data_IF_507217984486
#
_entry.id   IF_507217984486
#
_cell.length_a   1.000
_cell.length_b   1.000
_cell.length_c   1.000
_cell.angle_alpha   90.00
_cell.angle_beta   90.00
_cell.angle_gamma   90.00
#
_symmetry.space_group_name_H-M   'P 1'
#
loop_
_entity.id
_entity.type
_entity.pdbx_description
1 polymer ?
#
# COMPACT_ATOMS: atom_id res chain seq x y z
N UNK A 1 -13.95 1.67 14.92
CA UNK A 1 -13.83 3.27 14.95
C UNK A 1 -15.15 3.99 14.39
N UNK A 2 -14.90 5.03 14.29
CA UNK A 2 -16.19 5.55 13.77
C UNK A 2 -16.14 6.06 12.04
N UNK A 3 -17.33 5.89 11.86
CA UNK A 3 -17.42 6.40 9.85
C UNK A 3 -18.73 7.58 9.78
N UNK A 4 -18.91 8.11 8.96
CA UNK A 4 -19.65 9.07 8.81
C UNK A 4 -21.45 8.32 8.11
N UNK A 5 -21.02 7.24 7.73
CA UNK A 5 -22.60 6.37 7.03
C UNK A 5 -22.90 5.82 7.89
N UNK A 6 -22.90 5.95 9.22
CA UNK A 6 -23.33 4.61 10.22
C UNK A 6 -24.86 4.85 10.71
N UNK A 7 -25.67 4.06 10.35
CA UNK A 7 -27.43 4.18 10.76
C UNK A 7 -27.71 4.64 12.38
N UNK A 8 -26.44 4.12 12.97
CA UNK A 8 -26.92 4.00 14.66
C UNK A 8 -26.15 4.98 15.61
N UNK A 9 -26.00 5.93 14.74
CA UNK A 9 -25.64 7.75 15.23
C UNK A 9 -24.31 7.65 16.39
N UNK A 10 -23.38 6.80 15.57
CA UNK A 10 -22.02 7.00 16.72
C UNK A 10 -21.71 8.43 15.67
N UNK A 11 -21.25 8.51 14.92
CA UNK A 11 -20.97 10.03 14.63
C UNK A 11 -21.58 11.02 15.32
N UNK A 12 -22.47 11.47 15.47
CA UNK A 12 -23.09 11.72 16.26
C UNK A 12 -23.82 12.22 17.97
N UNK A 13 -22.80 11.04 18.40
CA UNK A 13 -22.39 11.20 19.90
C UNK A 13 -21.98 12.17 20.65
N UNK A 14 -22.60 12.73 21.77
CA UNK A 14 -22.13 13.17 22.50
C UNK A 14 -20.58 12.89 23.05
N UNK A 15 -19.92 13.66 23.80
CA UNK A 15 -18.51 13.44 24.21
C UNK A 15 -18.20 12.02 25.37
N UNK A 16 -19.68 12.47 26.24
CA UNK A 16 -19.78 11.36 27.56
C UNK A 16 -19.83 9.75 26.60
N UNK A 17 -21.03 10.20 25.74
CA UNK A 17 -20.85 8.73 25.06
C UNK A 17 -19.88 8.09 24.00
N UNK A 18 -19.16 9.07 23.58
CA UNK A 18 -18.11 8.83 22.60
C UNK A 18 -16.72 8.65 23.63
N UNK A 19 -16.81 9.18 25.05
CA UNK A 19 -15.43 8.84 26.02
C UNK A 19 -16.49 7.42 26.68
N UNK A 20 -17.25 7.22 26.23
CA UNK A 20 -17.90 5.35 26.84
C UNK A 20 -17.39 4.32 26.19
N UNK A 21 -18.15 4.95 24.45
CA UNK A 21 -17.57 4.24 23.60
C UNK A 21 -16.02 3.55 23.20
N UNK A 22 -15.37 4.80 23.51
CA UNK A 22 -13.67 4.37 23.36
C UNK A 22 -13.31 3.66 24.30
N UNK A 23 -13.83 3.83 25.84
CA UNK A 23 -13.01 3.24 26.69
C UNK A 23 -14.00 1.47 26.80
N UNK A 24 -14.86 1.34 26.56
CA UNK A 24 -15.25 0.19 26.01
C UNK A 24 -14.74 -0.64 24.90
N UNK A 25 -14.59 0.17 23.74
CA UNK A 25 -13.90 -0.61 22.87
C UNK A 25 -12.52 -1.01 23.05
N UNK A 26 -11.61 -0.19 23.84
CA UNK A 26 -10.47 -0.69 24.12
C UNK A 26 -10.33 -1.33 25.17
N UNK A 27 -11.37 -1.66 26.13
CA UNK A 27 -11.46 -2.44 27.09
C UNK A 27 -11.19 -4.03 26.68
N UNK A 28 -12.66 -4.05 25.80
CA UNK A 28 -13.08 -5.76 24.91
C UNK A 28 -12.00 -5.90 23.97
N UNK A 29 -11.23 -4.99 23.01
CA UNK A 29 -10.16 -5.40 22.18
C UNK A 29 -9.27 -5.41 22.03
N UNK A 30 -8.68 -4.95 23.15
CA UNK A 30 -7.20 -4.46 23.52
C UNK A 30 -6.40 -5.73 23.28
N UNK A 31 -6.80 -6.89 24.02
CA UNK A 31 -6.43 -8.40 24.39
C UNK A 31 -5.78 -9.07 22.93
N UNK A 32 -6.54 -8.45 21.74
CA UNK A 32 -6.66 -9.14 20.19
C UNK A 32 -5.16 -8.83 19.78
N UNK A 33 -4.25 -9.82 19.54
CA UNK A 33 -3.15 -9.30 18.74
C UNK A 33 -2.93 -8.70 17.53
N UNK A 34 -4.36 -9.04 16.66
CA UNK A 34 -4.27 -8.39 15.04
C UNK A 34 -5.65 -7.32 15.25
N UNK A 35 -5.68 -6.47 16.25
CA UNK A 35 -5.98 -5.49 16.41
C UNK A 35 -5.15 -4.10 15.83
N UNK A 36 -5.36 -3.28 14.60
CA UNK A 36 -5.34 -1.87 14.34
C UNK A 36 -6.73 -0.70 15.23
N UNK A 37 -6.04 0.15 15.81
CA UNK A 37 -7.36 1.75 15.86
C UNK A 37 -6.82 2.56 14.42
N UNK A 38 -8.10 2.66 14.27
CA UNK A 38 -8.77 3.43 13.53
C UNK A 38 -9.59 4.67 14.04
N UNK A 39 -9.29 5.65 14.29
CA UNK A 39 -10.12 6.45 15.14
C UNK A 39 -11.35 6.51 14.11
N UNK A 40 -11.35 6.76 12.88
CA UNK A 40 -12.33 7.23 11.61
C UNK A 40 -12.39 6.73 10.38
N UNK A 41 -13.07 6.16 9.77
CA UNK A 41 -13.36 6.26 8.70
C UNK A 41 -13.65 7.62 8.06
N UNK A 42 -12.90 8.41 6.98
CA UNK A 42 -13.58 9.49 6.40
C UNK A 42 -13.62 10.42 7.54
N UNK A 43 -12.97 11.18 8.46
CA UNK A 43 -12.84 11.74 9.72
C UNK A 43 -13.42 13.08 9.45
N UNK A 44 -13.06 13.20 8.08
CA UNK A 44 -13.27 15.10 7.45
C UNK A 44 -14.92 15.04 6.99
N UNK A 45 -15.85 13.75 6.90
CA UNK A 45 -16.96 13.43 6.50
C UNK A 45 -17.90 13.81 7.59
N UNK A 46 -17.24 13.93 8.93
CA UNK A 46 -18.22 13.62 10.08
C UNK A 46 -18.61 15.44 10.73
N UNK A 47 -19.12 15.89 9.94
CA UNK A 47 -19.45 18.03 11.01
C UNK A 47 -19.59 17.72 12.08
N UNK A 48 -20.02 16.53 12.60
CA UNK A 48 -20.40 16.79 14.21
C UNK A 48 -19.09 16.62 15.20
N UNK A 49 -18.04 15.97 14.39
CA UNK A 49 -16.79 15.97 15.24
C UNK A 49 -15.54 17.27 15.05
N UNK A 50 -14.93 17.82 15.63
CA UNK A 50 -13.76 18.84 15.51
C UNK A 50 -12.03 17.73 15.36
N UNK A 51 -11.81 18.59 15.26
CA UNK A 51 -10.37 18.36 15.61
C UNK A 51 -9.52 17.73 17.01
N UNK A 52 -10.37 18.82 17.25
CA UNK A 52 -10.07 18.38 19.28
C UNK A 52 -10.62 16.85 19.46
N UNK A 53 -11.78 16.95 19.81
CA UNK A 53 -12.27 15.69 19.87
C UNK A 53 -12.05 14.18 19.09
N UNK A 54 -11.20 14.34 17.81
CA UNK A 54 -10.42 13.40 17.79
C UNK A 54 -8.71 13.72 18.12
N UNK A 55 -8.24 14.54 18.54
CA UNK A 55 -7.29 14.55 19.72
C UNK A 55 -7.30 13.76 21.29
N UNK A 56 -9.15 14.09 21.78
CA UNK A 56 -9.48 13.49 22.56
C UNK A 56 -9.58 11.95 22.85
N UNK A 57 -9.81 11.49 21.63
CA UNK A 57 -10.16 10.40 21.23
C UNK A 57 -8.34 9.77 21.31
N UNK A 58 -7.62 10.29 20.60
CA UNK A 58 -6.36 9.66 20.80
C UNK A 58 -5.75 9.84 22.32
N UNK A 59 -6.00 10.41 22.89
CA UNK A 59 -5.63 10.62 23.76
C UNK A 59 -5.99 9.36 24.73
N UNK A 60 -7.42 8.81 24.93
CA UNK A 60 -8.23 7.77 25.57
C UNK A 60 -7.00 6.58 24.95
N UNK A 61 -7.15 6.64 23.76
CA UNK A 61 -6.45 5.30 23.20
C UNK A 61 -5.13 5.08 23.52
N UNK A 62 -4.13 6.24 23.74
CA UNK A 62 -2.83 6.10 24.12
C UNK A 62 -2.57 5.53 25.60
N UNK A 63 -3.73 5.92 26.44
CA UNK A 63 -3.69 5.81 28.37
C UNK A 63 -3.86 4.59 27.95
N UNK A 64 -5.48 4.03 27.65
CA UNK A 64 -6.00 3.04 27.89
C UNK A 64 -5.49 1.41 27.15
N UNK A 65 -4.84 1.52 25.71
CA UNK A 65 -4.50 0.58 24.95
C UNK A 65 -2.72 -0.35 25.81
N UNK A 66 -3.02 -1.05 26.86
CA UNK A 66 -2.06 -1.73 27.49
C UNK A 66 -0.74 -2.30 26.55
N UNK A 67 -1.36 -2.72 25.33
CA UNK A 67 -0.71 -3.08 24.13
C UNK A 67 0.00 -2.38 23.28
N UNK A 68 -0.24 -0.77 23.40
CA UNK A 68 0.20 0.43 22.16
C UNK A 68 -0.24 -0.26 20.79
N UNK A 69 -0.79 -1.36 20.44
CA UNK A 69 -1.32 -1.71 18.92
C UNK A 69 -1.23 -0.22 18.08
N UNK A 70 -0.77 -0.64 16.54
CA UNK A 70 -1.16 0.62 15.50
C UNK A 70 -2.30 1.30 15.45
N UNK A 71 -2.11 2.24 15.62
CA UNK A 71 -3.34 3.80 15.39
C UNK A 71 -3.26 4.79 13.92
N UNK A 72 -4.09 4.96 13.83
CA UNK A 72 -4.30 5.99 13.10
C UNK A 72 -5.76 6.48 12.71
N UNK A 73 -5.81 8.00 11.76
CA UNK A 73 -7.10 7.93 11.55
C UNK A 73 -7.41 8.46 9.47
N UNK A 74 -8.37 7.64 9.35
CA UNK A 74 -8.12 7.65 8.08
C UNK A 74 -9.26 8.68 7.23
N UNK A 75 -8.79 9.74 6.49
CA UNK A 75 -9.39 10.81 5.58
C UNK A 75 -10.37 10.45 4.30
N UNK A 76 -11.10 11.36 4.29
CA UNK A 76 -11.77 11.39 2.74
C UNK A 76 -11.18 12.01 1.52
N UNK A 77 -11.16 13.49 1.91
CA UNK A 77 -10.44 14.94 1.03
C UNK A 77 -9.23 15.16 1.67
N UNK A 78 -9.19 15.09 3.11
CA UNK A 78 -8.30 16.44 3.84
C UNK A 78 -7.42 15.02 4.61
N UNK A 79 -6.25 14.99 4.22
CA UNK A 79 -4.97 14.42 5.02
C UNK A 79 -5.14 15.04 6.35
N UNK A 80 -5.22 14.11 7.29
CA UNK A 80 -4.70 14.33 8.59
C UNK A 80 -3.55 15.01 9.09
N UNK A 81 -3.04 15.51 9.93
CA UNK A 81 -1.53 15.85 10.58
C UNK A 81 -0.84 14.47 10.92
N UNK A 82 -0.47 13.52 9.59
CA UNK A 82 0.50 12.59 10.36
C UNK A 82 1.80 12.48 11.27
N UNK A 83 2.18 13.96 11.47
CA UNK A 83 3.10 13.87 12.49
C UNK A 83 2.78 14.07 13.76
N UNK A 84 1.86 13.65 14.18
CA UNK A 84 1.33 13.79 15.47
C UNK A 84 1.91 12.15 16.40
N UNK A 85 2.23 12.70 17.17
CA UNK A 85 3.20 11.29 18.16
C UNK A 85 2.28 10.31 18.39
N UNK A 86 1.37 10.26 18.44
CA UNK A 86 0.18 9.72 18.81
C UNK A 86 -0.03 8.35 17.13
N UNK A 87 0.13 8.69 16.34
CA UNK A 87 -0.08 8.36 14.75
C UNK A 87 0.74 7.46 14.95
N UNK A 88 1.25 5.85 14.23
CA UNK A 88 1.88 5.12 13.59
C UNK A 88 2.10 5.14 12.62
N UNK A 89 1.09 5.47 12.00
CA UNK A 89 1.24 4.98 10.32
C UNK A 89 0.45 6.12 9.79
N UNK A 90 0.54 6.23 8.35
CA UNK A 90 -0.55 7.64 7.74
C UNK A 90 -1.39 6.20 6.58
N UNK A 91 -2.56 6.75 7.30
CA UNK A 91 -3.99 5.95 6.83
C UNK A 91 -4.62 6.82 5.66
N UNK A 92 -4.69 6.27 4.42
CA UNK A 92 -4.80 7.23 3.49
C UNK A 92 -5.98 6.71 2.52
N UNK A 93 -6.92 7.58 2.18
CA UNK A 93 -7.52 7.47 0.84
C UNK A 93 -7.07 8.24 0.02
N UNK A 94 -7.62 7.33 -1.16
CA UNK A 94 -6.75 8.10 -2.67
C UNK A 94 -7.77 7.50 -3.91
N UNK A 95 -8.30 8.04 -4.09
CA UNK A 95 -9.36 7.52 -5.39
C UNK A 95 -9.43 8.99 -5.80
N UNK A 96 -8.43 9.22 -6.50
CA UNK A 96 -7.71 9.99 -8.00
C UNK A 96 -7.39 9.01 -8.84
N UNK A 97 -8.08 9.02 -9.63
CA UNK A 97 -8.13 8.56 -11.21
C UNK A 97 -6.32 8.26 -11.67
N UNK A 98 -5.50 9.32 -11.29
CA UNK A 98 -4.35 9.46 -12.00
C UNK A 98 -3.27 9.40 -10.96
N UNK A 99 -3.54 9.73 -9.51
CA UNK A 99 -2.68 9.72 -8.53
C UNK A 99 -2.44 9.32 -7.69
N UNK A 100 -3.13 7.68 -7.08
CA UNK A 100 -3.04 6.56 -6.28
C UNK A 100 -2.60 6.67 -5.32
N UNK A 101 -1.63 5.41 -6.31
CA UNK A 101 -0.57 4.65 -5.29
C UNK A 101 1.03 5.93 -5.25
N UNK A 102 1.38 6.77 -6.19
CA UNK A 102 2.48 7.49 -6.36
C UNK A 102 2.47 8.40 -5.28
N UNK A 103 1.38 9.04 -4.44
CA UNK A 103 1.38 10.20 -3.41
C UNK A 103 2.18 8.98 -2.13
N UNK A 104 2.56 7.97 -2.09
CA UNK A 104 3.45 7.46 -1.21
C UNK A 104 4.42 7.72 -0.70
N UNK A 105 5.62 7.99 -1.69
CA UNK A 105 6.68 8.52 -1.65
C UNK A 105 7.08 9.95 -0.85
N UNK A 106 5.86 10.68 -1.11
CA UNK A 106 5.85 12.04 -0.32
C UNK A 106 5.19 12.20 0.82
N UNK A 107 4.91 11.20 1.45
CA UNK A 107 4.38 10.86 2.60
C UNK A 107 5.05 10.00 2.95
N UNK A 108 5.75 8.95 2.66
CA UNK A 108 7.07 8.69 3.25
C UNK A 108 8.16 9.46 3.81
N UNK A 109 8.69 10.20 2.55
CA UNK A 109 9.45 11.26 3.60
C UNK A 109 9.07 12.15 3.94
N UNK A 110 7.77 12.53 3.97
CA UNK A 110 7.46 13.88 5.22
C UNK A 110 7.20 13.31 6.28
N UNK A 111 6.48 11.86 6.63
CA UNK A 111 6.13 11.87 8.08
C UNK A 111 6.81 10.71 8.65
N UNK A 112 7.94 9.98 7.54
CA UNK A 112 8.79 8.91 8.37
C UNK A 112 7.87 8.12 8.79
N UNK A 113 6.90 7.59 8.67
CA UNK A 113 6.05 6.62 8.58
C UNK A 113 5.25 5.52 8.05
N UNK A 114 5.38 4.18 8.42
CA UNK A 114 4.35 3.38 7.06
C UNK A 114 3.18 3.97 6.53
N UNK A 115 3.18 4.06 5.29
CA UNK A 115 2.28 4.42 3.98
C UNK A 115 1.03 3.45 3.90
N UNK A 116 -0.34 2.84 4.74
CA UNK A 116 -1.05 2.07 4.68
C UNK A 116 -2.35 3.29 3.55
N UNK A 117 -2.14 2.63 2.27
CA UNK A 117 -3.71 2.89 1.53
C UNK A 117 -4.60 2.39 1.51
N UNK A 118 -5.56 2.53 2.22
CA UNK A 118 -6.26 1.65 2.60
C UNK A 118 -7.69 2.03 1.68
N UNK A 119 -7.60 3.00 1.06
CA UNK A 119 -8.83 3.00 -0.14
C UNK A 119 -7.65 3.39 -1.42
N UNK A 120 -7.60 3.14 -2.09
CA UNK A 120 -6.89 3.22 -3.40
C UNK A 120 -7.71 3.11 -4.92
N UNK A 121 -9.43 3.60 -4.42
CA UNK A 121 -10.48 3.27 -5.49
C UNK A 121 -10.74 1.52 -5.04
N UNK A 122 -11.96 1.46 -5.80
CA UNK A 122 -11.67 -0.42 -6.38
C UNK A 122 -12.03 -0.74 -7.57
N UNK A 123 -12.44 -2.21 -7.80
CA UNK A 123 -12.24 -2.96 -8.78
C UNK A 123 -13.66 -2.92 -8.92
N UNK A 124 -14.71 -2.85 -10.01
CA UNK A 124 -15.78 -2.89 -10.16
C UNK A 124 -16.45 -2.31 -11.35
N UNK A 125 -17.91 -2.13 -11.49
CA UNK A 125 -18.72 -1.69 -12.15
C UNK A 125 -19.93 -0.58 -11.93
N UNK A 126 -19.94 0.42 -10.53
CA UNK A 126 -20.55 0.88 -10.45
C UNK A 126 -20.79 2.35 -11.37
N UNK A 127 -21.56 3.58 -11.50
CA UNK A 127 -21.03 4.69 -11.92
C UNK A 127 -20.38 5.35 -11.45
N UNK A 128 -19.52 5.30 -10.18
CA UNK A 128 -18.28 6.61 -9.94
C UNK A 128 -17.66 6.03 -9.97
N UNK A 129 -16.24 6.68 -10.28
CA UNK A 129 -15.07 6.48 -10.98
C UNK A 129 -14.28 5.94 -9.76
N UNK A 130 -14.58 6.04 -8.63
CA UNK A 130 -13.69 5.38 -7.24
C UNK A 130 -14.19 3.83 -7.24
N UNK A 131 -15.25 3.52 -8.09
CA UNK A 131 -15.82 1.90 -7.94
C UNK A 131 -15.80 1.76 -8.94
N UNK A 132 -15.43 1.64 -10.01
CA UNK A 132 -15.30 0.95 -11.45
C UNK A 132 -13.82 0.79 -12.30
N UNK A 133 -12.95 0.34 -11.19
CA UNK A 133 -11.51 0.61 -11.54
C UNK A 133 -11.78 -1.18 -12.60
N UNK A 134 -10.69 -1.25 -13.81
CA UNK A 134 -10.64 -2.54 -14.54
C UNK A 134 -9.50 -3.39 -13.04
N UNK A 135 -9.51 -4.61 -13.07
CA UNK A 135 -8.69 -5.51 -12.25
C UNK A 135 -7.17 -5.29 -12.59
N UNK A 136 -6.64 -4.86 -13.76
CA UNK A 136 -5.54 -4.65 -14.40
C UNK A 136 -5.02 -3.05 -13.59
N UNK A 137 -5.88 -2.30 -13.47
CA UNK A 137 -5.98 -1.49 -13.01
C UNK A 137 -5.65 -0.94 -11.84
N UNK A 138 -6.52 -1.55 -11.16
CA UNK A 138 -6.37 -2.34 -9.48
C UNK A 138 -4.71 -3.31 -9.14
N UNK A 139 -4.44 -4.09 -10.04
CA UNK A 139 -3.22 -4.87 -10.04
C UNK A 139 -2.36 -3.79 -9.86
N UNK A 140 -2.14 -2.77 -11.32
CA UNK A 140 -1.20 -1.65 -11.25
C UNK A 140 -0.98 -1.06 -9.95
N UNK A 141 -2.11 -0.55 -9.05
CA UNK A 141 -1.72 0.52 -8.08
C UNK A 141 -1.03 -0.66 -7.14
N UNK A 142 -1.64 -1.76 -7.07
CA UNK A 142 -0.86 -2.61 -6.16
C UNK A 142 0.68 -2.57 -5.83
N UNK A 143 1.09 -3.11 -7.57
CA UNK A 143 2.08 -2.87 -7.58
C UNK A 143 3.23 -1.58 -7.27
N UNK A 144 2.42 -0.80 -8.08
CA UNK A 144 2.84 0.92 -7.63
C UNK A 144 2.69 0.95 -6.40
N UNK A 145 2.31 0.74 -5.35
CA UNK A 145 2.42 0.84 -4.05
C UNK A 145 3.49 0.02 -3.15
N UNK A 146 3.52 -1.08 -3.57
CA UNK A 146 4.28 -1.74 -3.28
C UNK A 146 6.00 -1.56 -3.38
N UNK A 147 6.04 -1.21 -4.68
CA UNK A 147 7.28 -0.62 -5.15
C UNK A 147 7.82 0.61 -4.39
N UNK A 148 7.08 1.44 -3.65
CA UNK A 148 7.34 2.69 -3.38
C UNK A 148 6.84 2.92 -1.82
N UNK A 149 6.81 1.02 -1.37
CA UNK A 149 7.11 0.68 0.08
C UNK A 149 5.70 0.93 1.18
N UNK A 150 4.68 0.98 0.00
CA UNK A 150 3.29 1.54 0.45
C UNK A 150 2.54 -0.40 0.65
N UNK A 151 1.34 0.11 1.69
CA UNK A 151 0.34 -1.25 1.77
C UNK A 151 -0.64 -0.80 1.15
N UNK A 152 -1.20 -1.37 -0.28
CA UNK A 152 -2.67 -1.21 -0.60
C UNK A 152 -3.02 -1.61 0.19
N UNK A 153 -4.57 -1.46 0.67
CA UNK A 153 -5.70 -2.15 0.24
C UNK A 153 -6.32 -2.54 -0.47
N UNK A 154 -7.43 -3.48 -0.48
CA UNK A 154 -8.29 -4.03 -1.74
C UNK A 154 -9.72 -3.50 -1.61
N UNK A 155 -10.61 -3.80 -2.32
CA UNK A 155 -11.99 -3.50 -2.00
C UNK A 155 -12.56 -3.49 -3.94
N UNK A 156 -13.96 -3.61 -4.02
CA UNK A 156 -14.26 -4.60 -4.61
C UNK A 156 -16.23 -3.97 -4.53
N UNK A 157 -16.36 -3.11 -5.69
CA UNK A 157 -17.69 -2.63 -5.98
C UNK A 157 -18.71 -3.48 -7.27
N UNK A 158 -18.79 -4.40 -7.79
CA UNK A 158 -19.45 -5.02 -8.80
C UNK A 158 -21.04 -5.11 -8.20
N UNK A 159 -21.77 -4.57 -9.24
CA UNK A 159 -22.84 -4.99 -8.93
C UNK A 159 -23.59 -6.16 -9.20
N UNK A 160 -24.37 -6.72 -8.28
CA UNK A 160 -24.84 -7.68 -8.36
C UNK A 160 -26.25 -7.84 -8.25
N UNK A 161 -26.69 -8.96 -7.88
CA UNK A 161 -28.32 -9.46 -7.63
C UNK A 161 -28.12 -9.88 -6.32
N UNK A 162 -27.49 -10.01 -5.48
CA UNK A 162 -27.48 -10.47 -4.41
C UNK A 162 -27.26 -9.34 -3.43
N UNK A 163 -26.64 -8.17 -4.24
CA UNK A 163 -25.59 -7.33 -3.55
C UNK A 163 -24.47 -7.53 -2.37
N UNK A 164 -24.03 -8.42 -2.33
CA UNK A 164 -23.20 -9.24 -1.68
C UNK A 164 -21.88 -8.42 -1.96
N UNK A 165 -20.86 -8.14 -0.80
CA UNK A 165 -19.79 -7.32 -0.62
C UNK A 165 -19.91 -6.04 -0.67
N UNK A 166 -20.59 -5.25 -1.79
CA UNK A 166 -20.88 -3.97 -1.25
C UNK A 166 -21.36 -3.53 0.04
N UNK A 167 -20.25 -2.71 0.30
CA UNK A 167 -20.57 -2.15 1.61
C UNK A 167 -20.67 -2.82 2.62
N UNK A 168 -19.29 -3.93 2.86
CA UNK A 168 -19.59 -4.76 4.26
C UNK A 168 -20.68 -6.06 4.16
N UNK A 169 -21.37 -5.91 3.02
CA UNK A 169 -22.05 -7.18 2.94
C UNK A 169 -21.58 -9.13 3.14
N UNK A 170 -20.15 -8.65 3.00
CA UNK A 170 -19.59 -10.15 3.06
C UNK A 170 -19.51 -10.84 1.69
N UNK A 171 -18.96 -11.77 1.32
CA UNK A 171 -19.57 -12.95 0.48
C UNK A 171 -18.33 -13.65 -0.49
N UNK A 172 -18.46 -12.82 -1.94
CA UNK A 172 -17.34 -14.07 -2.71
C UNK A 172 -16.66 -12.69 -3.89
N UNK A 173 -16.06 -12.77 -3.66
CA UNK A 173 -15.20 -11.80 -4.75
C UNK A 173 -15.16 -11.89 -6.62
N UNK A 174 -15.69 -11.25 -6.90
CA UNK A 174 -15.97 -11.22 -8.36
C UNK A 174 -14.98 -10.22 -9.38
N UNK A 175 -14.14 -10.06 -9.07
CA UNK A 175 -12.97 -9.13 -9.47
C UNK A 175 -12.09 -10.41 -9.84
N UNK A 176 -10.93 -9.71 -10.49
CA UNK A 176 -10.26 -10.57 -10.93
C UNK A 176 -8.45 -10.11 -10.45
N UNK A 177 -8.42 -9.19 -9.96
CA UNK A 177 -7.12 -8.02 -8.91
C UNK A 177 -6.99 -9.85 -7.83
N UNK A 178 -7.72 -9.47 -7.31
CA UNK A 178 -7.47 -10.31 -5.70
C UNK A 178 -6.79 -11.73 -5.69
N UNK A 179 -6.67 -12.10 -7.29
CA UNK A 179 -6.58 -13.54 -7.69
C UNK A 179 -4.70 -13.68 -7.62
N UNK A 180 -4.12 -12.19 -8.18
CA UNK A 180 -3.16 -11.78 -8.13
C UNK A 180 -1.84 -11.25 -7.21
N UNK A 181 -2.94 -10.67 -6.14
CA UNK A 181 -2.23 -10.24 -5.19
C UNK A 181 -1.28 -11.48 -4.19
N UNK A 182 -1.55 -12.56 -4.56
CA UNK A 182 -0.89 -13.42 -3.77
C UNK A 182 0.79 -14.03 -4.36
N UNK A 183 0.55 -13.98 -5.68
CA UNK A 183 2.15 -13.68 -6.67
C UNK A 183 2.89 -12.21 -6.65
N UNK A 184 2.48 -11.01 -6.44
CA UNK A 184 3.12 -10.08 -5.84
C UNK A 184 3.51 -9.89 -4.47
N UNK A 185 2.61 -10.72 -3.55
CA UNK A 185 3.23 -11.15 -2.03
C UNK A 185 4.48 -11.90 -2.09
N UNK A 186 4.69 -13.50 -3.00
CA UNK A 186 5.57 -13.99 -3.04
C UNK A 186 7.09 -13.19 -3.58
N UNK A 187 6.82 -12.15 -4.61
CA UNK A 187 7.63 -11.64 -4.87
C UNK A 187 8.56 -10.52 -4.26
N UNK A 188 7.55 -10.07 -2.90
CA UNK A 188 7.59 -9.16 -1.82
C UNK A 188 8.44 -9.91 -0.85
N UNK A 189 8.30 -11.27 -0.87
CA UNK A 189 8.62 -11.96 -0.05
C UNK A 189 10.45 -12.37 -0.25
N UNK A 190 10.72 -12.65 -1.56
CA UNK A 190 11.66 -12.60 -2.58
C UNK A 190 12.68 -11.98 -2.02
N UNK A 191 12.65 -10.44 -1.98
CA UNK A 191 13.26 -9.59 -0.89
C UNK A 191 13.95 -9.22 -0.53
N UNK A 192 15.23 -9.12 -0.16
CA UNK A 192 16.30 -9.19 0.99
C UNK A 192 15.81 -8.41 2.08
N UNK A 193 15.93 -8.46 3.33
CA UNK A 193 16.31 -7.34 4.60
C UNK A 193 14.33 -7.60 4.78
N UNK A 194 14.01 -5.81 5.15
CA UNK A 194 13.13 -5.57 5.85
C UNK A 194 11.62 -5.27 5.05
N UNK A 195 11.94 -5.28 3.73
CA UNK A 195 10.57 -5.08 2.62
C UNK A 195 11.30 -4.04 1.64
N UNK A 196 11.18 -3.50 0.67
CA UNK A 196 10.86 -2.55 -0.08
C UNK A 196 11.01 -0.79 0.03
N UNK A 197 11.91 -0.38 -0.60
CA UNK A 197 11.79 1.67 -0.28
C UNK A 197 12.10 2.06 -1.66
N UNK A 198 11.65 3.25 -2.27
CA UNK A 198 11.45 3.70 -3.62
C UNK A 198 13.15 4.13 -3.82
N UNK A 199 13.73 3.90 -4.60
CA UNK A 199 14.57 4.26 -5.33
C UNK A 199 14.47 5.29 -6.80
N UNK A 200 14.97 6.14 -6.88
CA UNK A 200 15.34 6.85 -7.85
C UNK A 200 16.38 6.94 -8.96
N UNK A 201 16.07 5.53 -10.29
CA UNK A 201 16.64 5.52 -10.54
C UNK A 201 16.75 5.97 -12.16
N UNK A 202 15.62 6.21 -12.56
CA UNK A 202 15.35 6.94 -13.95
C UNK A 202 13.62 7.73 -14.07
N UNK A 203 13.29 8.52 -14.08
CA UNK A 203 11.61 9.00 -14.06
C UNK A 203 10.64 8.16 -15.22
N UNK A 204 11.05 7.17 -15.86
CA UNK A 204 9.96 6.30 -16.46
C UNK A 204 9.62 5.27 -16.41
N UNK A 205 10.53 4.96 -14.59
CA UNK A 205 10.14 3.32 -13.93
C UNK A 205 9.64 3.88 -12.23
N UNK A 206 9.16 2.54 -12.04
CA UNK A 206 9.17 3.00 -10.54
C UNK A 206 10.15 1.35 -10.19
N UNK A 207 11.60 1.87 -9.68
CA UNK A 207 12.35 1.31 -9.02
C UNK A 207 12.19 1.38 -7.32
N UNK A 208 12.37 -0.14 -6.54
CA UNK A 208 12.63 -0.04 -5.68
C UNK A 208 13.75 -1.33 -5.20
N UNK A 209 14.29 -0.91 -4.06
CA UNK A 209 15.53 -1.45 -3.68
C UNK A 209 15.23 -2.23 -1.75
N UNK A 210 16.14 -3.13 -1.51
CA UNK A 210 15.38 -3.50 0.31
C UNK A 210 15.83 -2.09 1.13
N UNK A 211 14.71 -2.05 1.58
CA UNK A 211 14.84 -0.96 2.89
C UNK A 211 16.29 -1.58 4.16
N UNK A 212 16.67 -0.51 3.76
CA UNK A 212 18.15 -0.54 5.03
C UNK A 212 17.91 -0.39 6.49
N UNK A 213 18.20 -1.31 7.67
CA UNK A 213 17.59 -1.35 8.91
C UNK A 213 18.10 0.09 9.43
N UNK A 214 18.86 0.85 8.98
CA UNK A 214 19.43 2.41 9.92
C UNK A 214 18.47 3.45 8.37
N UNK A 215 17.79 4.55 9.03
CA UNK A 215 16.58 5.39 8.29
C UNK A 215 17.99 6.09 8.09
N UNK A 216 18.10 6.87 7.15
CA UNK A 216 18.33 7.87 6.84
C UNK A 216 20.09 8.14 5.87
N UNK A 217 20.38 6.73 5.47
CA UNK A 217 21.19 6.97 4.17
C UNK A 217 20.71 6.20 2.93
N UNK A 218 19.84 6.53 2.65
CA UNK A 218 18.97 6.42 1.64
C UNK A 218 19.35 6.83 0.03
N UNK A 219 20.82 6.28 0.31
CA UNK A 219 21.48 6.99 -1.49
C UNK A 219 20.72 5.70 -2.26
N UNK A 220 20.60 5.59 -3.51
CA UNK A 220 20.29 4.65 -3.91
C UNK A 220 20.98 3.67 -4.51
N UNK A 221 21.48 2.96 -3.80
CA UNK A 221 22.99 2.17 -3.15
C UNK A 221 22.70 0.69 -2.85
N UNK A 222 21.39 0.35 -2.40
CA UNK A 222 21.46 -1.04 -2.24
C UNK A 222 21.53 -2.02 -3.53
N UNK A 223 22.89 -2.11 -3.40
CA UNK A 223 24.01 -3.14 -4.74
C UNK A 223 24.00 -4.31 -4.61
N UNK A 224 22.53 -4.78 -4.06
CA UNK A 224 22.37 -6.20 -4.05
C UNK A 224 20.78 -6.52 -4.77
N UNK A 225 20.22 -6.04 -4.64
CA UNK A 225 18.88 -6.51 -5.09
C UNK A 225 17.79 -5.03 -5.82
N UNK A 226 17.11 -5.11 -6.96
CA UNK A 226 16.21 -4.20 -7.94
C UNK A 226 15.59 -4.60 -8.04
N UNK A 227 13.91 -4.39 -8.02
CA UNK A 227 12.21 -4.64 -8.24
C UNK A 227 12.15 -3.27 -8.96
N UNK A 228 11.86 -3.47 -10.46
CA UNK A 228 11.54 -2.32 -11.17
C UNK A 228 10.46 -2.43 -11.94
N UNK A 229 9.28 -1.69 -11.63
CA UNK A 229 8.14 -2.05 -12.21
C UNK A 229 7.88 -0.74 -13.60
N UNK A 230 6.98 -1.22 -14.19
CA UNK A 230 6.86 0.08 -15.38
C UNK A 230 5.28 0.30 -15.59
N UNK A 231 4.55 0.30 -14.48
CA UNK A 231 3.32 0.89 -14.61
C UNK A 231 2.34 0.31 -16.09
N UNK A 232 2.31 1.18 -16.62
CA UNK A 232 0.80 1.37 -17.82
C UNK A 232 2.60 1.78 -18.93
N UNK A 233 3.66 1.88 -18.54
CA UNK A 233 4.71 1.93 -19.74
C UNK A 233 5.00 0.44 -20.85
N UNK A 234 5.01 0.69 -21.52
CA UNK A 234 5.07 -0.53 -23.12
C UNK A 234 7.25 -0.54 -23.14
N UNK A 235 7.96 -0.37 -22.81
CA UNK A 235 9.02 -0.48 -23.01
C UNK A 235 9.30 -1.72 -24.05
N UNK A 236 10.19 -2.08 -24.92
CA UNK A 236 10.59 -3.16 -25.75
C UNK A 236 11.81 -3.69 -25.53
N UNK A 237 12.59 -2.74 -24.47
CA UNK A 237 14.06 -3.63 -23.94
C UNK A 237 14.63 -2.36 -22.53
N UNK A 238 15.10 -2.53 -21.79
CA UNK A 238 15.65 -1.50 -21.08
C UNK A 238 17.17 -2.03 -20.59
N UNK A 239 17.89 -0.74 -20.88
CA UNK A 239 19.57 -1.05 -20.68
C UNK A 239 19.84 -0.32 -19.18
N UNK A 240 20.75 -1.54 -18.76
CA UNK A 240 21.21 -1.21 -17.23
C UNK A 240 23.18 -1.68 -17.39
N UNK A 241 23.77 -0.52 -16.18
CA UNK A 241 24.37 -0.61 -16.27
C UNK A 241 25.13 -1.00 -14.68
N UNK A 242 25.89 -1.99 -14.68
CA UNK A 242 26.37 -2.00 -13.31
C UNK A 242 27.84 -1.99 -13.45
N UNK A 243 28.99 -2.49 -12.04
CA UNK A 243 29.97 -2.61 -11.84
C UNK A 243 30.05 -4.20 -13.00
N UNK A 244 31.52 -4.17 -13.44
CA UNK A 244 31.84 -5.18 -14.48
C UNK A 244 32.71 -6.34 -13.70
N UNK A 245 32.66 -5.98 -12.68
CA UNK A 245 33.17 -7.04 -11.74
C UNK A 245 32.01 -8.41 -10.74
N UNK A 246 31.01 -7.54 -11.31
CA UNK A 246 29.53 -8.22 -10.58
C UNK A 246 28.71 -9.35 -11.47
N UNK A 247 28.86 -10.33 -11.24
CA UNK A 247 27.32 -10.88 -12.07
C UNK A 247 26.08 -10.39 -11.46
N UNK A 248 24.97 -10.40 -12.43
CA UNK A 248 23.59 -9.60 -11.94
C UNK A 248 22.56 -10.69 -13.11
N UNK A 249 22.15 -11.48 -12.04
CA UNK A 249 20.95 -12.50 -12.26
C UNK A 249 19.60 -11.29 -12.77
N UNK A 250 18.57 -11.90 -13.98
CA UNK A 250 17.99 -11.11 -14.01
C UNK A 250 16.19 -11.92 -14.27
N UNK A 251 15.30 -11.54 -13.95
CA UNK A 251 14.25 -12.06 -14.53
C UNK A 251 13.00 -10.68 -15.09
N UNK A 252 12.29 -11.56 -15.70
CA UNK A 252 11.41 -10.31 -16.05
C UNK A 252 9.84 -11.17 -16.17
N UNK A 253 9.30 -10.30 -15.49
CA UNK A 253 8.06 -10.45 -14.31
C UNK A 253 6.82 -10.23 -15.73
N UNK A 254 5.48 -10.64 -15.89
CA UNK A 254 4.41 -10.22 -16.24
C UNK A 254 3.71 -9.99 -14.98
N UNK A 255 3.43 -9.17 -14.50
CA UNK A 255 2.44 -9.23 -13.50
C UNK A 255 0.99 -9.21 -13.09
N UNK A 256 0.80 -9.37 -15.07
CA UNK A 256 -1.10 -9.98 -14.97
C UNK A 256 -1.34 -11.10 -15.31
N UNK A 257 -0.30 -11.48 -15.85
CA UNK A 257 -0.47 -12.94 -16.33
C UNK A 257 0.83 -14.01 -14.77
N UNK A 258 1.02 -13.41 -14.76
CA UNK A 258 1.75 -14.52 -12.86
C UNK A 258 2.10 -15.23 -13.26
N UNK A 259 3.06 -14.50 -14.76
CA UNK A 259 4.95 -15.44 -15.60
C UNK A 259 6.31 -14.98 -15.39
N UNK A 260 7.13 -16.04 -15.18
CA UNK A 260 8.15 -15.35 -14.38
C UNK A 260 9.24 -16.05 -15.75
N UNK A 261 9.70 -15.27 -16.77
CA UNK A 261 11.01 -15.21 -17.03
C UNK A 261 12.44 -15.18 -17.02
N UNK A 262 13.00 -15.86 -16.71
CA UNK A 262 14.59 -16.42 -16.34
C UNK A 262 15.23 -16.12 -17.76
N UNK A 263 16.49 -14.83 -17.19
CA UNK A 263 16.64 -14.33 -18.58
C UNK A 263 18.79 -14.54 -18.49
N UNK A 264 18.92 -14.99 -17.55
CA UNK A 264 20.08 -15.96 -16.60
C UNK A 264 21.09 -14.72 -16.08
N UNK A 265 22.00 -14.60 -16.44
CA UNK A 265 23.06 -13.69 -15.58
C UNK A 265 23.58 -12.61 -16.38
N UNK A 266 24.38 -11.75 -16.14
CA UNK A 266 25.10 -10.28 -17.26
C UNK A 266 25.94 -9.95 -16.44
N UNK A 267 27.20 -9.30 -16.89
CA UNK A 267 27.80 -8.02 -16.28
C UNK A 267 27.55 -6.96 -17.05
N UNK A 268 28.49 -5.86 -16.08
CA UNK A 268 28.71 -5.01 -16.97
C UNK A 268 27.55 -4.07 -17.63
N UNK A 269 27.53 -3.55 -19.27
CA UNK A 269 26.82 -3.19 -19.61
C UNK A 269 25.76 -3.90 -20.00
N UNK A 270 24.12 -4.06 -20.04
CA UNK A 270 23.67 -5.18 -20.47
C UNK A 270 22.46 -4.23 -21.40
N UNK A 271 21.72 -5.43 -21.94
CA UNK A 271 20.26 -4.94 -22.45
C UNK A 271 19.41 -6.29 -21.79
N UNK A 272 18.04 -5.97 -21.76
CA UNK A 272 16.92 -6.69 -21.14
C UNK A 272 15.76 -6.31 -22.20
N UNK A 273 15.88 -7.32 -23.10
CA UNK A 273 14.39 -7.21 -23.85
C UNK A 273 12.86 -7.27 -23.43
N UNK A 274 12.13 -6.84 -23.55
CA UNK A 274 10.39 -6.97 -22.91
C UNK A 274 9.32 -6.95 -23.80
N UNK A 275 8.14 -7.37 -23.50
CA UNK A 275 7.55 -7.73 -24.68
C UNK A 275 6.52 -6.12 -25.20
N UNK A 276 7.00 -5.27 -24.90
CA UNK A 276 6.73 -4.17 -24.89
C UNK A 276 4.84 -4.06 -24.88
N UNK A 277 4.55 -4.79 -23.76
CA UNK A 277 3.10 -4.35 -22.95
C UNK A 277 3.22 -3.97 -21.71
N UNK A 278 1.72 -3.27 -21.17
CA UNK A 278 1.57 -2.57 -20.19
C UNK A 278 2.03 -3.58 -19.19
N UNK A 279 2.50 -3.20 -17.43
CA UNK A 279 2.42 -3.79 -16.52
C UNK A 279 3.43 -5.34 -16.39
N UNK A 280 4.60 -4.84 -16.73
CA UNK A 280 5.95 -5.88 -16.51
C UNK A 280 7.06 -5.17 -15.63
N UNK A 281 7.54 -6.01 -15.02
CA UNK A 281 8.52 -5.85 -14.13
C UNK A 281 9.87 -6.39 -14.13
N UNK A 282 10.69 -6.17 -13.22
CA UNK A 282 11.85 -6.45 -14.33
C UNK A 282 12.54 -6.85 -13.03
N UNK A 283 13.22 -7.76 -12.62
CA UNK A 283 13.98 -8.37 -10.72
C UNK A 283 15.41 -8.59 -10.91
N UNK A 284 16.00 -7.73 -10.69
CA UNK A 284 17.42 -7.79 -10.97
C UNK A 284 18.72 -8.18 -9.28
N UNK A 285 19.29 -8.83 -9.11
CA UNK A 285 19.93 -8.76 -8.08
C UNK A 285 21.83 -9.63 -8.53
N UNK A 286 22.41 -9.11 -7.44
CA UNK A 286 24.12 -9.64 -7.45
C UNK A 286 24.12 -11.18 -7.37
N UNK A 287 24.62 -11.79 -8.04
CA UNK A 287 24.56 -13.20 -7.42
C UNK A 287 25.56 -13.37 -6.39
N UNK A 288 25.39 -14.33 -5.28
CA UNK A 288 25.54 -14.61 -4.22
C UNK A 288 24.99 -13.72 -3.10
N UNK A 289 23.89 -12.77 -3.57
CA UNK A 289 23.15 -11.74 -2.58
C UNK A 289 22.43 -13.02 -1.98
N UNK A 290 21.77 -12.70 -0.79
CA UNK A 290 20.95 -13.45 0.26
C UNK A 290 19.29 -13.40 -0.47
N UNK A 291 18.58 -14.11 -1.52
CA UNK A 291 17.73 -14.02 -1.48
C UNK A 291 17.01 -15.40 -1.29
N UNK A 292 15.82 -15.37 -0.44
CA UNK A 292 15.46 -16.35 -0.65
C UNK A 292 13.85 -16.85 -1.36
N UNK A 293 14.27 -17.16 -2.57
CA UNK A 293 13.32 -18.16 -3.57
C UNK A 293 12.56 -19.06 -3.05
N UNK A 294 11.11 -19.28 -2.29
CA UNK A 294 9.91 -19.90 -2.28
C UNK A 294 9.55 -20.39 -2.97
#
# INVERSE_FOLDING_TARGET
>A
MMHPYDRWGFSQMTKEQDDLYWNYAIARFSAFANVWWSLANEYDLMPHKTLDDWEHYATILCEKDPYHHMRSIHNCISLYDFSKPWITHCSVQRTDLYKSAECTNELRDRYRKPVVLDEIAYEGDIQHGWGNLTGEEMLRRFWEAACRGGYPGHGETYLNKENILWWSHGGKLHGESHKRFGFLLDRLKETPGLGLQPCNRTWDEVCAVPQEITPGEAECGCKEYYLIYYSFMRPTFREFHFDDKSSWHVRVIDTWNMTIEDRGSFQGKFKVTLPAKPYMAVQIWREGADIHFQ
#
